data_IF_815043222567
#
_entry.id   IF_815043222567
#
_cell.length_a   1.000
_cell.length_b   1.000
_cell.length_c   1.000
_cell.angle_alpha   90.00
_cell.angle_beta   90.00
_cell.angle_gamma   90.00
#
_symmetry.space_group_name_H-M   'P 1'
#
loop_
_entity.id
_entity.type
_entity.pdbx_description
1 polymer ?
#
# COMPACT_ATOMS: atom_id res chain seq x y z
N UNK A 1 0.82 16.25 21.04
CA UNK A 1 0.84 15.83 19.73
C UNK A 1 1.06 14.34 19.34
N UNK A 2 1.17 13.33 18.53
CA UNK A 2 0.57 12.11 18.27
C UNK A 2 2.31 12.01 18.40
N UNK A 3 3.08 12.90 17.19
CA UNK A 3 4.66 12.29 17.24
C UNK A 3 5.41 12.37 18.42
N UNK A 4 5.08 13.04 19.36
CA UNK A 4 6.15 12.79 20.57
C UNK A 4 5.76 11.96 21.35
N UNK A 5 4.53 11.29 20.74
CA UNK A 5 4.69 9.83 22.04
C UNK A 5 5.17 8.61 20.87
N UNK A 6 5.93 8.82 20.00
CA UNK A 6 6.52 7.83 19.02
C UNK A 6 7.95 7.64 19.58
N UNK A 7 8.35 6.35 19.69
CA UNK A 7 9.82 6.51 19.94
C UNK A 7 10.37 5.42 18.95
N UNK A 8 11.03 5.49 17.94
CA UNK A 8 11.68 4.93 16.86
C UNK A 8 12.93 3.83 17.24
N UNK A 9 13.37 2.65 17.07
CA UNK A 9 13.89 2.07 17.81
C UNK A 9 14.99 1.64 16.67
N UNK A 10 16.50 1.16 17.29
CA UNK A 10 17.52 0.61 15.92
C UNK A 10 17.01 -0.65 15.23
N UNK A 11 17.30 -0.40 14.16
CA UNK A 11 17.36 -1.63 13.07
C UNK A 11 17.63 -3.18 13.99
N UNK A 12 16.91 -3.81 13.87
CA UNK A 12 17.23 -5.31 14.31
C UNK A 12 17.29 -6.45 13.47
N UNK A 13 16.63 -6.07 11.82
CA UNK A 13 17.20 -6.69 10.90
C UNK A 13 17.61 -5.71 9.87
N UNK A 14 18.50 -6.51 9.31
CA UNK A 14 18.98 -6.31 7.91
C UNK A 14 19.21 -7.39 6.97
N UNK A 15 18.49 -7.39 5.80
CA UNK A 15 18.81 -8.51 4.52
C UNK A 15 19.10 -7.66 3.44
N UNK A 16 20.36 -8.20 3.22
CA UNK A 16 21.16 -7.76 1.84
C UNK A 16 20.24 -8.21 0.91
N UNK A 17 20.31 -7.38 -0.47
CA UNK A 17 19.67 -7.94 -2.14
C UNK A 17 20.31 -9.34 -1.87
N UNK A 18 21.62 -9.97 -2.11
CA UNK A 18 22.43 -11.30 -1.80
C UNK A 18 21.48 -12.30 -1.11
N UNK A 19 20.86 -11.72 0.08
CA UNK A 19 20.64 -12.77 1.03
C UNK A 19 18.56 -12.54 1.12
N UNK A 20 18.34 -11.77 0.38
CA UNK A 20 16.72 -12.25 -0.40
C UNK A 20 16.36 -13.25 -0.72
N UNK A 21 14.65 -13.76 -0.85
CA UNK A 21 15.06 -14.89 -1.57
C UNK A 21 15.04 -14.85 -3.18
N UNK A 22 15.67 -16.06 -3.91
CA UNK A 22 16.09 -15.97 -4.79
C UNK A 22 14.97 -15.46 -5.91
N UNK A 23 15.80 -14.65 -7.01
CA UNK A 23 14.74 -13.98 -7.92
C UNK A 23 13.79 -13.31 -7.62
N UNK A 24 13.64 -12.82 -6.68
CA UNK A 24 12.69 -11.88 -6.21
C UNK A 24 12.74 -10.73 -5.64
N UNK A 25 12.27 -9.54 -6.37
CA UNK A 25 12.56 -8.30 -6.30
C UNK A 25 11.34 -7.81 -5.98
N UNK A 26 11.10 -7.11 -4.26
CA UNK A 26 9.86 -6.86 -4.08
C UNK A 26 9.28 -5.37 -5.27
N UNK A 27 8.00 -5.58 -5.29
CA UNK A 27 7.30 -4.58 -5.92
C UNK A 27 6.10 -3.90 -5.45
N UNK A 28 6.13 -3.94 -3.95
CA UNK A 28 4.78 -3.55 -3.11
C UNK A 28 4.89 -3.67 -1.54
N UNK A 29 4.60 -3.47 -1.02
CA UNK A 29 4.39 -3.34 0.57
C UNK A 29 4.10 -4.73 1.09
N UNK A 30 4.58 -5.72 1.74
CA UNK A 30 4.60 -6.45 2.27
C UNK A 30 2.61 -6.69 3.09
N UNK A 31 2.16 -7.93 3.14
CA UNK A 31 0.94 -7.36 3.86
C UNK A 31 0.99 -8.99 4.81
N UNK A 32 0.78 -8.86 6.15
CA UNK A 32 1.37 -9.61 7.13
C UNK A 32 -0.16 -10.08 7.55
N UNK A 33 -0.28 -11.59 7.91
CA UNK A 33 -1.81 -12.13 7.95
C UNK A 33 -1.17 -13.16 9.30
N UNK A 34 -1.29 -12.41 10.88
CA UNK A 34 -0.87 -13.59 12.10
C UNK A 34 -1.30 -14.65 11.81
N UNK A 35 -0.94 -16.11 12.05
CA UNK A 35 -1.63 -17.75 12.15
C UNK A 35 -1.77 -17.83 13.10
N UNK A 36 -2.38 -18.36 13.57
CA UNK A 36 -3.02 -19.20 15.31
C UNK A 36 -1.64 -19.93 16.04
N UNK A 37 -0.87 -20.26 14.90
CA UNK A 37 0.45 -20.79 15.64
C UNK A 37 1.45 -19.90 16.07
N UNK A 38 1.31 -18.51 15.70
CA UNK A 38 2.08 -17.61 15.76
C UNK A 38 3.19 -16.96 14.51
N UNK A 39 3.23 -18.00 13.96
CA UNK A 39 3.70 -17.52 12.53
C UNK A 39 3.02 -16.30 11.91
N UNK A 40 3.56 -16.05 10.98
CA UNK A 40 3.37 -14.84 10.03
C UNK A 40 3.31 -15.13 8.32
N UNK A 41 2.41 -15.10 7.48
CA UNK A 41 2.20 -15.15 6.33
C UNK A 41 2.21 -13.91 5.37
N UNK A 42 2.89 -13.87 4.69
CA UNK A 42 3.47 -12.12 4.34
C UNK A 42 3.06 -12.46 2.75
N UNK A 43 2.20 -12.20 2.37
CA UNK A 43 1.85 -11.63 0.66
C UNK A 43 2.87 -10.75 0.13
N UNK A 44 3.65 -11.04 -0.53
CA UNK A 44 4.60 -10.16 -1.44
C UNK A 44 4.39 -10.22 -2.75
N UNK A 45 4.84 -9.05 -2.98
CA UNK A 45 4.65 -8.38 -4.87
C UNK A 45 5.81 -8.67 -5.62
N UNK A 46 5.98 -8.67 -6.13
CA UNK A 46 7.64 -8.76 -6.99
C UNK A 46 7.62 -7.93 -8.32
N UNK A 47 8.37 -8.23 -8.34
CA UNK A 47 8.98 -6.94 -9.79
C UNK A 47 8.87 -7.73 -10.92
N UNK A 48 8.07 -7.92 -11.65
CA UNK A 48 7.90 -8.56 -12.87
C UNK A 48 7.07 -9.99 -12.84
N UNK A 49 6.40 -10.37 -11.61
CA UNK A 49 5.72 -11.04 -11.35
C UNK A 49 4.41 -10.80 -12.30
N UNK A 50 4.16 -11.64 -12.90
CA UNK A 50 2.68 -11.57 -14.03
C UNK A 50 2.40 -13.04 -14.57
N UNK A 51 1.03 -13.43 -13.85
CA UNK A 51 0.08 -12.71 -12.84
C UNK A 51 -0.29 -13.75 -11.85
N UNK A 52 1.03 -13.27 -10.97
CA UNK A 52 1.16 -14.12 -9.71
C UNK A 52 2.36 -13.58 -8.51
N UNK A 53 2.22 -13.65 -7.60
CA UNK A 53 3.08 -12.71 -6.14
C UNK A 53 3.35 -13.90 -5.49
N UNK A 54 3.79 -13.95 -4.17
CA UNK A 54 4.56 -14.74 -3.51
C UNK A 54 4.24 -14.75 -1.99
N UNK A 55 3.84 -15.71 -1.63
CA UNK A 55 3.74 -16.24 -0.12
C UNK A 55 5.08 -16.25 0.72
N UNK A 56 5.51 -15.84 1.76
CA UNK A 56 6.91 -16.45 2.76
C UNK A 56 5.69 -16.80 3.98
N UNK A 57 6.31 -17.69 4.81
CA UNK A 57 6.16 -17.43 6.33
C UNK A 57 7.34 -17.40 7.11
N UNK A 58 7.18 -16.50 8.14
CA UNK A 58 8.28 -16.06 8.84
C UNK A 58 7.49 -15.70 10.49
N UNK A 59 8.24 -14.96 10.73
CA UNK A 59 8.07 -13.74 11.90
C UNK A 59 8.00 -13.01 12.05
N UNK A 60 7.79 -12.04 13.42
CA UNK A 60 7.39 -10.44 13.44
C UNK A 60 8.88 -10.06 12.54
N UNK A 61 9.76 -10.46 12.73
CA UNK A 61 10.77 -9.37 12.33
C UNK A 61 11.80 -10.43 11.53
N UNK A 62 11.72 -11.42 10.49
CA UNK A 62 11.88 -11.89 9.55
C UNK A 62 11.08 -12.70 8.78
N UNK A 63 10.54 -11.65 7.96
CA UNK A 63 9.44 -11.95 6.87
C UNK A 63 9.17 -13.20 5.69
N UNK A 64 10.84 -13.36 5.44
CA UNK A 64 11.52 -14.78 4.44
C UNK A 64 12.06 -16.05 4.86
N UNK A 65 11.55 -16.68 6.24
CA UNK A 65 12.19 -17.62 6.43
C UNK A 65 11.71 -18.19 5.87
N UNK A 66 10.51 -18.67 5.40
CA UNK A 66 10.39 -20.07 4.23
C UNK A 66 9.59 -19.70 2.89
N UNK A 67 9.66 -19.98 2.05
CA UNK A 67 8.97 -19.98 0.97
C UNK A 67 7.79 -20.88 1.36
N UNK A 68 6.54 -20.20 0.50
CA UNK A 68 5.24 -21.45 0.60
C UNK A 68 4.79 -21.45 -0.42
N UNK A 69 5.00 -20.39 -1.53
CA UNK A 69 4.28 -20.71 -2.78
C UNK A 69 3.76 -19.22 -3.55
N UNK A 70 3.53 -19.07 -4.47
CA UNK A 70 3.22 -18.27 -5.15
C UNK A 70 1.56 -18.32 -5.17
N UNK A 71 0.63 -17.42 -5.71
CA UNK A 71 -0.22 -17.37 -5.30
C UNK A 71 -0.80 -16.69 -6.81
N UNK A 72 -1.86 -17.21 -7.47
CA UNK A 72 -2.45 -16.48 -8.78
C UNK A 72 -3.61 -15.99 -8.63
N UNK A 73 -3.67 -15.00 -9.80
CA UNK A 73 -5.08 -14.30 -9.56
C UNK A 73 -6.02 -14.84 -11.08
N UNK A 74 -6.94 -15.42 -10.84
CA UNK A 74 -7.85 -15.38 -11.89
C UNK A 74 -8.73 -14.33 -12.39
N UNK A 75 -9.44 -13.76 -13.55
CA UNK A 75 -9.34 -12.68 -13.80
C UNK A 75 -9.69 -12.79 -15.28
N UNK A 76 -11.23 -13.56 -15.53
CA UNK A 76 -12.18 -13.75 -16.48
C UNK A 76 -13.02 -12.48 -16.77
N UNK A 77 -12.72 -11.27 -16.20
CA UNK A 77 -13.12 -10.07 -16.52
C UNK A 77 -13.07 -8.81 -17.19
N UNK A 78 -11.70 -9.34 -17.94
CA UNK A 78 -11.02 -8.68 -19.20
C UNK A 78 -10.74 -8.77 -20.49
N UNK A 79 -12.25 -8.78 -21.43
CA UNK A 79 -12.49 -9.12 -22.65
C UNK A 79 -10.62 -8.91 -23.79
N UNK A 80 -10.38 -7.37 -23.47
CA UNK A 80 -9.69 -6.66 -24.29
C UNK A 80 -7.95 -6.84 -23.51
N UNK A 81 -7.40 -8.19 -23.59
CA UNK A 81 -6.07 -8.16 -22.93
C UNK A 81 -5.97 -8.51 -21.39
N UNK A 82 -4.41 -8.78 -21.09
CA UNK A 82 -4.22 -9.12 -19.84
C UNK A 82 -4.10 -7.97 -18.79
N UNK A 83 -4.45 -8.01 -17.89
CA UNK A 83 -3.98 -6.99 -17.27
C UNK A 83 -2.40 -7.02 -16.68
N UNK A 84 -1.45 -6.40 -16.87
CA UNK A 84 -0.15 -6.74 -16.61
C UNK A 84 0.49 -6.67 -15.92
N UNK A 85 -0.27 -6.38 -14.63
CA UNK A 85 0.50 -6.21 -13.26
C UNK A 85 -0.80 -6.24 -11.72
N UNK A 86 -1.14 -7.21 -11.22
CA UNK A 86 -2.00 -7.35 -9.84
C UNK A 86 -0.69 -7.56 -8.76
N UNK A 87 -1.11 -6.55 -7.90
CA UNK A 87 -0.42 -6.57 -6.72
C UNK A 87 -1.14 -6.04 -5.56
N UNK A 88 -1.41 -7.70 -4.70
CA UNK A 88 -2.37 -7.03 -3.76
C UNK A 88 -1.00 -6.08 -2.33
N UNK A 89 -1.12 -4.83 -2.55
CA UNK A 89 -0.72 -3.98 -1.58
C UNK A 89 -1.30 -4.41 -0.17
N UNK A 90 -2.96 -4.17 0.23
CA UNK A 90 -3.15 -4.53 1.19
C UNK A 90 -3.87 -5.77 1.10
N UNK A 91 -4.02 -6.96 2.11
CA UNK A 91 -5.08 -8.13 2.22
C UNK A 91 -5.25 -8.01 3.84
N UNK A 92 -7.10 -7.74 3.47
CA UNK A 92 -7.93 -8.13 4.95
C UNK A 92 -8.39 -9.34 5.46
N UNK A 93 -8.32 -9.77 6.36
CA UNK A 93 -8.79 -10.63 6.60
C UNK A 93 -10.44 -10.33 7.81
N UNK A 94 -11.29 -11.11 6.79
CA UNK A 94 -12.80 -10.90 6.90
C UNK A 94 -13.14 -12.17 8.71
N UNK A 95 -13.56 -12.28 9.35
CA UNK A 95 -14.36 -12.67 10.44
C UNK A 95 -14.21 -14.28 9.89
N UNK A 96 -14.23 -14.37 8.89
CA UNK A 96 -15.04 -16.36 8.50
C UNK A 96 -13.64 -16.46 7.96
N UNK A 97 -12.57 -15.92 7.57
CA UNK A 97 -11.51 -16.39 7.19
C UNK A 97 -11.30 -16.27 5.43
N UNK A 98 -12.07 -15.40 5.33
CA UNK A 98 -12.03 -15.37 3.80
C UNK A 98 -11.13 -13.61 3.84
N UNK A 99 -9.89 -13.34 2.35
CA UNK A 99 -9.26 -12.49 2.44
C UNK A 99 -9.35 -11.69 1.51
N UNK A 100 -10.00 -10.14 1.45
CA UNK A 100 -9.59 -9.12 0.48
C UNK A 100 -8.44 -8.71 -0.09
N UNK A 101 -7.96 -8.62 -1.24
CA UNK A 101 -6.97 -8.13 -1.72
C UNK A 101 -7.51 -6.41 -1.86
N UNK A 102 -6.88 -5.44 -1.89
CA UNK A 102 -6.39 -4.12 -2.47
C UNK A 102 -5.84 -4.41 -3.09
N UNK A 103 -5.95 -4.50 -4.26
CA UNK A 103 -4.87 -4.41 -5.65
C UNK A 103 -4.65 -2.97 -6.47
N UNK A 104 -3.14 -2.67 -6.27
CA UNK A 104 -2.81 -1.75 -7.09
C UNK A 104 -2.49 -2.80 -8.78
N UNK A 105 -3.24 -2.24 -9.65
CA UNK A 105 -3.42 -2.70 -11.12
C UNK A 105 -2.57 -1.73 -12.13
N UNK A 106 -2.00 -2.72 -13.02
CA UNK A 106 -1.27 -1.53 -13.85
C UNK A 106 -2.08 -2.27 -15.07
N UNK A 107 -1.91 -1.86 -16.00
CA UNK A 107 -2.17 -1.98 -17.66
C UNK A 107 -1.25 -1.46 -18.60
N UNK A 108 -0.47 -2.06 -19.32
CA UNK A 108 0.34 -1.72 -20.52
C UNK A 108 0.43 -2.20 -21.31
N UNK A 109 -0.36 -1.18 -22.64
CA UNK A 109 -0.31 -1.35 -23.86
C UNK A 109 0.75 -0.99 -24.44
N UNK A 110 1.10 -1.97 -25.58
CA UNK A 110 2.82 -2.28 -26.37
C UNK A 110 2.15 -1.77 -27.46
N UNK A 111 1.04 -1.18 -28.15
CA UNK A 111 0.68 -1.06 -29.54
C UNK A 111 1.51 0.38 -29.69
N UNK A 112 2.07 0.37 -30.70
CA UNK A 112 2.94 1.51 -31.40
C UNK A 112 3.72 2.63 -30.46
N UNK A 113 4.89 1.97 -29.54
CA UNK A 113 5.96 2.80 -29.33
C UNK A 113 5.63 3.70 -28.36
N UNK A 114 4.48 3.92 -27.78
CA UNK A 114 3.82 4.66 -26.53
C UNK A 114 3.12 3.68 -25.49
N UNK A 115 4.59 3.33 -24.84
CA UNK A 115 3.80 2.47 -23.06
C UNK A 115 2.64 3.19 -22.84
N UNK A 116 1.59 3.24 -22.80
CA UNK A 116 0.08 3.38 -22.13
C UNK A 116 0.31 2.61 -20.50
N UNK A 117 0.62 3.24 -19.81
CA UNK A 117 0.16 2.85 -18.18
C UNK A 117 -0.67 3.50 -17.49
N UNK A 118 -1.52 2.43 -17.34
CA UNK A 118 -2.69 2.82 -17.06
C UNK A 118 -2.88 2.24 -15.75
N UNK A 119 -2.87 2.94 -14.44
CA UNK A 119 -3.09 2.45 -13.12
C UNK A 119 -4.34 3.03 -12.52
N UNK A 120 -4.92 1.37 -11.63
CA UNK A 120 -6.08 1.38 -11.08
C UNK A 120 -6.07 0.62 -9.35
N UNK A 121 -6.98 0.89 -8.93
CA UNK A 121 -6.94 0.53 -7.64
C UNK A 121 -8.22 -0.56 -7.96
N UNK A 122 -8.23 -2.21 -7.63
CA UNK A 122 -8.91 -2.79 -7.93
C UNK A 122 -9.26 -3.70 -6.63
N UNK A 123 -10.18 -4.70 -6.52
CA UNK A 123 -10.48 -5.86 -5.43
C UNK A 123 -10.46 -7.09 -5.74
N UNK A 124 -9.93 -7.92 -5.07
CA UNK A 124 -9.88 -9.23 -5.28
C UNK A 124 -9.91 -10.05 -4.11
N UNK A 125 -10.45 -11.51 -4.06
CA UNK A 125 -11.03 -12.51 -2.68
C UNK A 125 -10.26 -13.44 -3.17
N UNK A 126 -9.82 -14.10 -1.99
CA UNK A 126 -9.37 -15.30 -1.78
C UNK A 126 -10.63 -16.09 -0.78
N UNK A 127 -10.67 -17.33 -0.98
CA UNK A 127 -11.40 -18.23 0.12
C UNK A 127 -10.39 -19.41 0.68
N UNK A 128 -9.37 -19.54 0.33
CA UNK A 128 -8.51 -20.85 0.21
C UNK A 128 -6.87 -20.21 0.98
N UNK A 129 -7.30 -18.69 2.00
CA UNK A 129 -6.02 -18.25 2.45
C UNK A 129 -5.07 -18.20 1.20
N UNK A 130 -5.30 -17.56 0.73
CA UNK A 130 -4.36 -16.37 -0.28
C UNK A 130 -3.61 -17.45 -1.73
N UNK A 131 -4.41 -18.53 -1.65
CA UNK A 131 -3.62 -19.31 -2.43
C UNK A 131 -4.24 -19.22 -4.05
N UNK A 132 -5.25 -19.15 -3.92
CA UNK A 132 -6.01 -18.75 -5.52
C UNK A 132 -6.83 -17.36 -4.84
N UNK A 133 -6.86 -16.74 -5.84
CA UNK A 133 -7.66 -15.16 -6.17
C UNK A 133 -8.28 -15.19 -7.10
N UNK A 134 -9.53 -14.31 -7.00
CA UNK A 134 -10.31 -13.86 -7.98
C UNK A 134 -9.94 -12.54 -7.69
N UNK A 135 -9.65 -11.70 -9.01
CA UNK A 135 -10.08 -10.41 -9.13
C UNK A 135 -11.00 -10.00 -9.71
N UNK A 136 -12.01 -9.21 -9.12
CA UNK A 136 -13.29 -8.66 -9.03
C UNK A 136 -13.28 -7.81 -9.67
N UNK A 137 -12.51 -6.94 -10.33
CA UNK A 137 -12.41 -5.59 -11.76
C UNK A 137 -11.91 -4.28 -10.61
N UNK A 138 -11.97 -3.18 -11.09
CA UNK A 138 -11.65 -2.08 -10.59
C UNK A 138 -12.12 -1.31 -10.06
N UNK A 139 -11.81 -0.62 -8.80
CA UNK A 139 -13.16 -0.11 -7.87
C UNK A 139 -12.54 1.42 -8.17
N UNK A 140 -10.94 1.99 -8.29
CA UNK A 140 -10.73 2.93 -8.74
C UNK A 140 -9.76 3.37 -10.06
N UNK A 141 -10.18 4.87 -10.84
CA UNK A 141 -9.42 5.02 -11.68
C UNK A 141 -9.73 6.44 -12.59
N UNK A 142 -8.95 6.51 -12.92
CA UNK A 142 -8.74 7.95 -13.44
C UNK A 142 -10.31 8.11 -15.12
N UNK A 143 -10.81 9.27 -15.34
CA UNK A 143 -11.72 9.43 -16.53
C UNK A 143 -11.46 9.33 -17.65
N UNK A 144 -10.33 8.82 -17.68
CA UNK A 144 -9.69 9.09 -18.91
C UNK A 144 -8.71 7.71 -19.06
N UNK A 145 -9.61 6.77 -19.99
CA UNK A 145 -8.98 5.47 -19.99
C UNK A 145 -8.11 5.41 -20.53
N UNK A 146 -7.28 6.84 -21.18
CA UNK A 146 -6.38 6.71 -22.06
C UNK A 146 -5.64 7.86 -22.39
N UNK A 147 -4.35 8.10 -21.70
CA UNK A 147 -3.42 9.61 -21.75
C UNK A 147 -2.39 8.86 -22.27
N UNK A 148 -1.53 9.30 -23.81
CA UNK A 148 -0.40 8.83 -23.85
C UNK A 148 0.37 9.67 -23.49
N UNK A 149 1.90 9.23 -22.87
CA UNK A 149 2.67 9.39 -22.00
C UNK A 149 2.90 9.95 -20.39
N UNK A 150 1.29 10.28 -19.81
CA UNK A 150 1.69 10.21 -18.40
C UNK A 150 1.16 9.15 -17.54
N UNK A 151 2.13 9.06 -16.99
CA UNK A 151 1.45 8.56 -15.81
C UNK A 151 0.50 8.53 -14.96
N UNK A 152 -0.73 8.30 -14.95
CA UNK A 152 -1.92 8.47 -14.45
C UNK A 152 -1.69 7.70 -13.30
N UNK A 153 -0.80 8.22 -12.15
CA UNK A 153 -0.98 6.66 -11.08
C UNK A 153 -1.59 6.84 -10.25
N UNK A 154 -2.31 5.69 -10.21
CA UNK A 154 -3.35 5.82 -8.91
C UNK A 154 -2.81 4.60 -8.06
N UNK A 155 -1.46 4.78 -7.91
CA UNK A 155 -1.09 3.56 -7.29
C UNK A 155 -0.65 3.67 -5.73
N UNK A 156 -0.14 2.58 -5.31
CA UNK A 156 -0.21 2.50 -3.73
C UNK A 156 -0.92 1.82 -2.64
N UNK A 157 -2.73 2.93 -2.52
CA UNK A 157 -3.80 2.20 -1.35
C UNK A 157 -3.39 1.50 -0.22
N UNK A 158 -2.43 2.46 0.13
CA UNK A 158 -2.10 1.93 1.82
C UNK A 158 -3.77 2.13 2.50
N UNK A 159 -4.67 1.33 3.27
CA UNK A 159 -6.21 1.11 3.76
C UNK A 159 -6.13 0.72 5.18
N UNK A 160 -7.13 1.58 5.52
CA UNK A 160 -7.49 1.76 6.89
C UNK A 160 -9.17 1.04 7.05
N UNK A 161 -9.25 0.62 8.30
CA UNK A 161 -10.88 0.95 8.87
C UNK A 161 -11.36 1.82 9.52
N UNK A 162 -12.34 2.38 9.03
CA UNK A 162 -13.35 3.21 10.15
C UNK A 162 -14.55 3.27 9.86
N UNK A 163 -15.27 3.24 10.99
CA UNK A 163 -17.00 2.81 10.97
C UNK A 163 -17.47 2.26 10.32
N UNK A 164 -16.94 1.18 10.06
CA UNK A 164 -17.44 0.32 9.17
C UNK A 164 -17.16 0.32 7.45
N UNK A 165 -16.31 1.36 7.03
CA UNK A 165 -15.70 1.37 5.97
C UNK A 165 -14.63 1.40 5.83
N UNK A 166 -14.09 1.05 4.36
CA UNK A 166 -12.68 0.55 4.10
C UNK A 166 -12.47 2.32 3.35
N UNK A 167 -11.15 2.94 3.88
CA UNK A 167 -10.19 4.09 3.51
C UNK A 167 -9.46 3.78 2.61
N UNK A 168 -8.76 4.29 1.26
CA UNK A 168 -7.91 3.47 0.17
C UNK A 168 -7.64 4.66 -0.04
N UNK A 169 -6.21 4.82 0.40
CA UNK A 169 -5.13 6.45 -0.34
C UNK A 169 -4.73 6.41 -0.85
N UNK A 170 -4.28 7.21 -1.87
CA UNK A 170 -3.59 7.03 -3.48
C UNK A 170 -3.73 7.89 -4.36
N UNK A 171 -2.33 7.84 -4.82
CA UNK A 171 -1.68 8.87 -6.01
C UNK A 171 -3.19 9.23 -6.93
N UNK A 172 -3.74 10.38 -6.74
CA UNK A 172 -4.38 10.71 -7.88
C UNK A 172 -3.43 11.72 -8.86
N UNK A 173 -3.84 11.95 -9.75
CA UNK A 173 -3.10 12.21 -10.85
C UNK A 173 -3.53 11.85 -12.28
N UNK A 174 -4.70 12.94 -12.92
CA UNK A 174 -5.11 12.81 -14.07
C UNK A 174 -4.41 14.05 -14.79
N UNK A 175 -4.65 14.15 -16.50
CA UNK A 175 -4.60 14.84 -17.37
C UNK A 175 -4.44 16.52 -17.15
N UNK A 176 -3.58 17.15 -17.16
CA UNK A 176 -3.82 18.83 -16.72
C UNK A 176 -4.14 18.96 -15.43
N UNK A 177 -4.48 17.90 -14.04
CA UNK A 177 -4.03 18.19 -13.10
C UNK A 177 -2.58 17.91 -12.19
N UNK A 178 -2.15 18.47 -10.98
CA UNK A 178 -1.06 18.36 -10.71
C UNK A 178 -1.52 16.61 -9.17
N UNK A 179 -0.46 16.21 -9.49
CA UNK A 179 -0.79 14.65 -8.29
C UNK A 179 -0.60 15.31 -7.06
N UNK A 180 -2.21 15.10 -6.07
CA UNK A 180 -2.01 14.80 -4.90
C UNK A 180 -2.52 13.31 -4.60
N UNK A 181 -2.75 13.48 -2.92
CA UNK A 181 -2.78 12.20 -2.21
C UNK A 181 -4.47 12.17 -2.40
N UNK A 182 -5.06 11.16 -2.53
CA UNK A 182 -6.43 11.78 -2.09
C UNK A 182 -7.11 10.13 -1.62
N UNK A 183 -8.46 9.86 -2.04
CA UNK A 183 -8.69 8.77 -1.26
C UNK A 183 -10.47 8.01 -1.41
N UNK A 184 -10.56 6.88 -1.74
CA UNK A 184 -11.93 6.10 -1.92
C UNK A 184 -12.27 5.55 -0.73
N UNK A 185 -13.25 5.52 -0.58
CA UNK A 185 -14.24 5.09 0.78
C UNK A 185 -15.08 4.03 0.24
N UNK A 186 -15.60 2.87 0.54
CA UNK A 186 -16.41 1.98 0.54
C UNK A 186 -16.73 0.89 1.41
N UNK A 187 -17.84 0.53 1.37
CA UNK A 187 -18.73 -0.51 2.67
C UNK A 187 -18.07 -1.22 2.96
N UNK A 188 -17.16 -1.73 3.74
CA UNK A 188 -16.87 -3.40 4.55
C UNK A 188 -17.64 -4.48 4.31
N UNK A 189 -19.42 -3.87 4.81
CA UNK A 189 -20.30 -4.98 4.85
C UNK A 189 -20.67 -5.14 3.26
N UNK A 190 -20.36 -4.33 2.45
CA UNK A 190 -21.54 -4.35 0.98
C UNK A 190 -20.07 -5.09 0.29
N UNK A 191 -19.01 -4.77 0.91
CA UNK A 191 -17.59 -5.47 -0.31
C UNK A 191 -17.58 -6.86 0.25
N UNK A 192 -17.78 -7.11 1.45
CA UNK A 192 -17.37 -8.67 2.02
C UNK A 192 -18.97 -9.45 1.06
N UNK A 193 -19.69 -8.82 1.01
CA UNK A 193 -21.27 -9.17 0.35
C UNK A 193 -21.03 -9.45 -1.26
N UNK A 194 -21.00 -8.21 -1.71
CA UNK A 194 -20.80 -8.24 -3.09
C UNK A 194 -19.49 -8.86 -3.98
N UNK A 195 -18.07 -9.60 -3.14
CA UNK A 195 -17.66 -9.87 -3.68
C UNK A 195 -17.62 -11.23 -3.31
N UNK A 196 -18.49 -12.20 -2.37
CA UNK A 196 -19.08 -13.51 -2.14
C UNK A 196 -19.45 -13.91 -3.42
N UNK A 197 -20.80 -12.89 -3.86
CA UNK A 197 -21.31 -12.65 -5.80
C UNK A 197 -20.62 -12.13 -6.46
N UNK A 198 -19.36 -12.65 -6.44
CA UNK A 198 -17.96 -11.65 -7.81
C UNK A 198 -19.04 -10.39 -8.56
N UNK A 199 -18.87 -9.70 -7.28
CA UNK A 199 -19.83 -8.09 -7.80
C UNK A 199 -18.94 -7.09 -7.06
N UNK A 200 -18.67 -6.18 -7.80
CA UNK A 200 -17.83 -4.60 -6.70
C UNK A 200 -18.74 -4.26 -6.08
N UNK A 201 -18.49 -3.67 -4.41
CA UNK A 201 -19.39 -1.85 -3.86
C UNK A 201 -19.40 -1.28 -4.90
N UNK A 202 -20.48 -0.05 -4.17
CA UNK A 202 -20.57 0.98 -4.64
C UNK A 202 -19.28 1.98 -3.82
N UNK A 203 -18.24 2.25 -4.85
CA UNK A 203 -17.24 3.44 -4.23
C UNK A 203 -17.30 4.67 -4.53
N UNK A 204 -16.97 5.54 -3.48
CA UNK A 204 -16.91 6.99 -3.87
C UNK A 204 -15.69 7.19 -3.45
N UNK A 205 -15.26 8.74 -4.16
CA UNK A 205 -13.92 8.89 -3.83
C UNK A 205 -14.46 10.50 -3.08
N UNK A 206 -13.05 11.02 -2.54
CA UNK A 206 -13.07 12.26 -1.04
C UNK A 206 -13.16 13.18 -2.56
N UNK A 207 -14.59 13.94 -2.23
CA UNK A 207 -14.21 15.52 -2.92
C UNK A 207 -13.98 16.40 -2.47
N UNK A 208 -13.92 16.63 -1.28
CA UNK A 208 -13.40 17.75 -0.31
C UNK A 208 -14.96 18.05 0.85
N UNK A 209 -14.31 18.91 1.88
CA UNK A 209 -15.22 19.15 2.43
C UNK A 209 -16.10 18.09 3.57
N UNK A 210 -15.13 16.85 3.53
CA UNK A 210 -15.88 15.70 4.54
C UNK A 210 -16.93 15.31 3.55
N UNK A 211 -17.08 15.34 2.27
CA UNK A 211 -17.87 14.65 0.96
C UNK A 211 -17.32 13.29 0.47
N UNK A 212 -18.22 12.07 0.17
CA UNK A 212 -17.65 11.22 -0.57
C UNK A 212 -19.15 10.86 -1.68
N UNK A 213 -18.91 11.91 -2.72
CA UNK A 213 -19.98 11.29 -3.63
C UNK A 213 -19.43 11.61 -4.84
N UNK A 214 -17.93 11.58 -5.06
CA UNK A 214 -17.53 11.21 -6.51
C UNK A 214 -17.48 9.95 -6.94
N UNK A 215 -17.19 9.38 -7.78
CA UNK A 215 -17.37 8.05 -8.05
C UNK A 215 -15.97 7.89 -8.33
N UNK A 216 -15.90 6.48 -7.94
CA UNK A 216 -14.87 5.86 -7.77
C UNK A 216 -13.73 5.42 -9.32
N UNK A 217 -14.58 5.75 -10.27
CA UNK A 217 -14.30 5.29 -11.89
C UNK A 217 -14.79 6.48 -12.14
N UNK A 218 -13.50 7.22 -12.82
CA UNK A 218 -14.19 8.65 -13.98
C UNK A 218 -14.14 9.58 -13.06
N UNK A 219 -14.35 9.64 -11.92
CA UNK A 219 -14.04 10.90 -10.44
C UNK A 219 -12.67 11.62 -10.62
N UNK A 220 -12.43 13.05 -10.22
CA UNK A 220 -11.58 13.43 -9.84
C UNK A 220 -11.71 13.27 -8.00
N UNK A 221 -10.44 12.94 -7.74
CA UNK A 221 -10.52 13.41 -6.29
C UNK A 221 -10.11 14.85 -5.62
N UNK A 222 -10.55 15.11 -4.25
CA UNK A 222 -9.42 16.26 -3.66
C UNK A 222 -8.18 15.47 -2.82
N UNK A 223 -7.71 16.87 -2.66
CA UNK A 223 -6.59 16.39 -1.60
C UNK A 223 -7.34 16.17 -0.23
N UNK A 224 -6.25 14.83 0.81
CA UNK A 224 -6.64 14.52 1.55
C UNK A 224 -5.39 14.75 2.77
N UNK A 225 -4.17 14.90 2.23
CA UNK A 225 -2.98 15.79 2.75
C UNK A 225 -2.49 16.59 2.11
N UNK A 226 -2.45 17.95 2.75
CA UNK A 226 -1.84 19.27 2.58
C UNK A 226 -0.84 19.74 2.76
N UNK A 227 0.10 18.73 3.49
CA UNK A 227 1.19 19.45 4.28
C UNK A 227 2.32 17.90 4.07
N UNK A 228 3.57 18.24 3.63
CA UNK A 228 4.63 17.37 3.71
C UNK A 228 5.83 17.89 4.54
N UNK A 229 7.46 17.59 4.51
CA UNK A 229 8.50 17.93 4.92
C UNK A 229 8.59 18.82 3.88
N UNK A 230 8.81 18.61 2.47
CA UNK A 230 9.19 19.43 1.57
C UNK A 230 8.08 20.63 0.59
N UNK A 231 7.04 20.50 1.03
CA UNK A 231 5.87 21.06 0.83
C UNK A 231 4.45 21.30 1.18
N UNK A 232 3.79 22.59 1.43
CA UNK A 232 2.60 23.31 1.68
C UNK A 232 1.45 23.29 0.17
N UNK A 233 2.12 22.73 -0.76
CA UNK A 233 1.21 22.79 -1.41
C UNK A 233 0.53 21.48 -2.08
N UNK A 234 -0.69 20.99 -1.73
CA UNK A 234 -0.97 20.01 -1.64
C UNK A 234 -1.31 18.98 -3.10
N UNK A 235 -1.24 19.89 -4.49
CA UNK A 235 -0.75 19.59 -5.40
C UNK A 235 0.52 19.22 -6.19
N UNK A 236 1.69 18.90 -4.80
CA UNK A 236 3.01 18.82 -5.50
C UNK A 236 3.66 18.78 -3.85
N UNK A 237 3.25 17.42 -3.12
CA UNK A 237 3.53 17.39 -1.74
C UNK A 237 5.59 16.29 -1.87
N UNK A 238 5.76 15.73 -3.01
CA UNK A 238 6.66 15.69 -3.23
C UNK A 238 6.89 13.86 -2.44
N UNK A 239 5.72 13.53 -2.23
CA UNK A 239 5.66 11.94 -1.38
C UNK A 239 4.48 11.50 -2.32
N UNK A 240 4.51 9.91 -1.98
CA UNK A 240 3.69 8.60 -2.66
C UNK A 240 3.30 7.32 -2.10
N UNK A 241 1.87 7.39 -2.67
CA UNK A 241 1.30 6.35 -1.68
C UNK A 241 2.02 4.77 -1.80
N UNK A 242 2.97 4.32 -2.06
CA UNK A 242 3.49 2.88 -2.22
C UNK A 242 3.63 2.46 -0.33
N UNK A 243 2.57 2.64 0.33
CA UNK A 243 3.03 2.14 1.87
C UNK A 243 1.72 1.60 2.24
N UNK A 244 2.08 1.57 3.74
CA UNK A 244 0.84 0.73 5.02
C UNK A 244 0.23 2.16 5.62
N UNK A 245 -0.95 1.67 6.04
CA UNK A 245 -2.06 2.43 6.70
C UNK A 245 -2.20 1.28 8.39
N UNK A 246 -2.37 1.64 9.04
CA UNK A 246 -3.11 1.28 10.13
C UNK A 246 -3.28 2.31 11.59
N UNK A 247 -4.27 1.55 12.22
CA UNK A 247 -5.05 2.20 13.58
C UNK A 247 -4.02 1.88 14.59
N UNK A 248 -3.67 3.06 15.30
CA UNK A 248 -3.16 2.75 16.67
C UNK A 248 -3.71 3.06 17.70
N UNK A 249 -3.60 1.90 18.47
CA UNK A 249 -5.10 1.84 19.74
C UNK A 249 -4.50 2.85 21.39
N UNK A 250 -3.31 3.12 21.34
CA UNK A 250 -3.25 3.72 22.41
C UNK A 250 -3.31 5.06 22.37
N UNK A 251 -2.42 5.66 20.61
CA UNK A 251 -2.43 6.68 20.18
C UNK A 251 -4.06 7.09 20.31
N UNK A 252 -5.14 6.29 19.48
CA UNK A 252 -6.55 6.23 19.11
C UNK A 252 -6.44 7.40 18.18
N UNK A 253 -5.28 6.63 16.81
CA UNK A 253 -5.79 7.52 15.55
C UNK A 253 -5.00 6.72 14.46
N UNK A 254 -4.73 6.84 13.51
CA UNK A 254 -4.71 6.57 12.45
C UNK A 254 -3.16 6.59 11.99
N UNK A 255 -2.28 6.02 11.21
CA UNK A 255 -0.93 6.04 11.28
C UNK A 255 -1.04 5.61 9.71
N UNK A 256 -0.12 6.63 8.48
CA UNK A 256 0.28 6.36 7.52
C UNK A 256 1.50 6.53 7.26
N UNK A 257 2.06 5.44 6.44
CA UNK A 257 3.46 5.64 6.03
C UNK A 257 3.49 6.22 4.19
N UNK A 258 4.46 7.12 3.97
CA UNK A 258 4.19 7.88 2.68
C UNK A 258 5.96 8.18 2.42
N UNK A 259 6.51 7.60 1.10
CA UNK A 259 7.59 8.10 0.83
C UNK A 259 8.16 8.79 -0.19
N UNK A 260 8.95 10.15 -0.17
CA UNK A 260 9.51 11.15 -0.59
C UNK A 260 10.20 10.86 -1.80
N UNK A 261 10.29 10.16 -2.42
CA UNK A 261 11.04 10.02 -3.82
C UNK A 261 12.17 10.25 -3.55
N UNK A 262 12.66 11.32 -4.76
CA UNK A 262 14.03 11.35 -4.56
C UNK A 262 14.92 11.96 -3.34
N UNK A 263 13.80 12.48 -2.42
CA UNK A 263 14.48 12.63 -0.99
C UNK A 263 15.15 11.72 -0.25
N UNK A 264 14.35 10.48 -0.47
CA UNK A 264 14.64 8.77 0.36
C UNK A 264 14.46 9.04 1.61
N UNK A 265 13.32 9.84 2.05
CA UNK A 265 12.77 9.61 3.74
C UNK A 265 11.55 8.96 3.85
N UNK A 266 11.40 8.18 4.87
CA UNK A 266 10.18 7.62 4.72
C UNK A 266 9.01 8.55 5.99
N UNK A 267 8.24 8.98 6.24
CA UNK A 267 7.12 9.93 6.46
C UNK A 267 5.84 9.56 7.41
N UNK A 268 6.12 9.23 8.20
CA UNK A 268 4.72 8.92 8.82
C UNK A 268 4.07 9.98 9.38
N UNK A 269 2.72 10.18 8.88
CA UNK A 269 1.25 10.85 8.57
C UNK A 269 0.27 10.00 10.50
N UNK A 270 0.05 11.02 10.50
CA UNK A 270 -1.20 10.84 11.82
C UNK A 270 -2.58 11.09 11.01
N UNK A 271 -3.91 10.65 11.86
CA UNK A 271 -5.15 11.31 11.64
C UNK A 271 -5.75 10.83 12.45
N UNK A 272 -6.58 11.93 13.26
CA UNK A 272 -8.02 10.96 14.03
C UNK A 272 -8.81 10.67 13.64
N UNK A 273 -9.55 11.43 11.88
CA UNK A 273 -10.61 11.27 11.36
C UNK A 273 -10.48 10.06 10.19
N UNK A 274 -9.30 10.29 9.55
CA UNK A 274 -9.31 9.76 8.67
C UNK A 274 -9.15 10.25 7.43
N UNK A 275 -9.45 11.58 7.55
CA UNK A 275 -9.87 12.53 5.87
C UNK A 275 -8.75 13.51 5.98
N UNK A 276 -8.40 13.87 7.73
CA UNK A 276 -6.91 15.02 8.07
C UNK A 276 -6.11 14.23 8.26
N UNK A 277 -4.81 14.48 7.09
CA UNK A 277 -3.56 13.87 7.60
C UNK A 277 -2.27 15.21 7.73
N UNK A 278 -2.31 16.21 8.26
CA UNK A 278 -1.51 17.37 8.40
C UNK A 278 -0.40 17.13 9.46
N UNK A 279 -0.71 16.53 10.37
CA UNK A 279 0.45 15.54 11.01
C UNK A 279 1.65 14.81 10.92
N UNK A 280 2.59 15.23 11.20
CA UNK A 280 3.74 13.88 10.45
C UNK A 280 4.92 13.97 11.00
N UNK A 281 6.44 12.94 10.70
CA UNK A 281 7.42 13.23 11.15
C UNK A 281 7.82 12.40 10.21
N UNK A 282 9.43 12.31 10.17
CA UNK A 282 10.31 11.39 9.68
C UNK A 282 10.46 10.74 10.38
N UNK A 283 10.67 9.01 9.75
CA UNK A 283 10.77 7.73 10.63
C UNK A 283 11.99 7.19 10.16
N UNK A 284 12.34 7.43 9.15
CA UNK A 284 13.59 6.68 8.38
C UNK A 284 13.79 7.42 7.04
N UNK A 285 15.18 7.62 7.27
CA UNK A 285 16.03 8.47 5.73
C UNK A 285 17.09 7.71 5.35
N UNK A 286 16.91 7.68 3.69
CA UNK A 286 18.36 6.76 3.38
C UNK A 286 19.61 7.43 3.16
N UNK A 287 20.82 6.93 3.32
CA UNK A 287 21.52 7.56 3.11
C UNK A 287 21.87 8.11 1.55
N UNK A 288 22.70 9.96 2.12
CA UNK A 288 22.85 10.79 0.99
C UNK A 288 24.21 10.55 0.24
N UNK A 289 24.06 10.62 -1.07
CA UNK A 289 25.90 11.14 -1.49
C UNK A 289 26.08 12.15 -1.05
N UNK A 290 27.31 12.45 -1.79
CA UNK A 290 27.98 13.61 -1.63
C UNK A 290 27.19 15.37 -2.05
N UNK A 291 26.31 14.90 -2.75
CA UNK A 291 25.27 16.28 -3.54
C UNK A 291 24.23 16.27 -2.76
N UNK A 292 23.82 15.14 -1.58
CA UNK A 292 23.12 15.94 -0.73
C UNK A 292 21.72 14.72 -1.40
N UNK A 293 21.92 14.04 -2.79
CA UNK A 293 20.88 13.19 -3.41
C UNK A 293 20.43 11.91 -2.64
N UNK A 294 19.16 11.72 -2.29
CA UNK A 294 19.48 10.04 -1.73
C UNK A 294 19.86 9.27 -2.45
N UNK A 295 20.61 7.97 -2.17
CA UNK A 295 20.95 6.86 -2.51
C UNK A 295 20.13 5.58 -3.16
N UNK A 296 19.07 5.78 -2.32
CA UNK A 296 18.07 4.60 -1.71
C UNK A 296 16.74 5.66 -2.13
N UNK A 297 15.52 5.02 -2.66
CA UNK A 297 14.20 5.56 -2.28
C UNK A 297 14.17 4.18 -1.10
N UNK A 298 12.79 4.98 -0.61
CA UNK A 298 11.94 3.65 0.53
C UNK A 298 10.66 3.80 -0.21
N UNK A 299 10.14 2.93 -0.84
CA UNK A 299 8.77 3.01 -1.35
C UNK A 299 8.03 2.13 -0.86
N UNK A 300 8.57 1.19 0.10
CA UNK A 300 7.20 -0.03 0.69
C UNK A 300 7.49 0.14 2.36
N UNK A 301 6.62 0.13 2.65
CA UNK A 301 6.55 -0.29 4.09
C UNK A 301 5.53 -0.96 4.89
N UNK A 302 5.51 -1.85 5.78
CA UNK A 302 4.26 -2.15 6.21
C UNK A 302 4.66 -2.08 7.95
N UNK A 303 3.04 -2.47 8.50
CA UNK A 303 3.19 -2.52 10.07
C UNK A 303 2.87 -4.12 10.66
N UNK A 304 3.75 -4.12 11.59
CA UNK A 304 3.62 -5.96 12.58
C UNK A 304 3.06 -5.54 13.54
N UNK A 305 1.76 -5.95 14.28
CA UNK A 305 1.97 -5.66 15.67
C UNK A 305 2.56 -6.42 16.45
N UNK A 306 3.42 -6.28 16.88
CA UNK A 306 4.25 -6.11 18.16
C UNK A 306 3.88 -6.84 20.13
N UNK A 307 2.86 -5.99 20.32
CA UNK A 307 1.99 -6.01 21.22
C UNK A 307 1.34 -7.50 21.68
N UNK A 308 0.78 -8.05 20.59
CA UNK A 308 -0.54 -8.63 20.60
C UNK A 308 -1.78 -8.14 21.05
N UNK A 309 -1.76 -7.24 20.90
CA UNK A 309 -3.27 -6.33 21.32
C UNK A 309 -3.66 -5.74 19.98
N UNK A 310 -2.97 -5.53 18.51
CA UNK A 310 -3.53 -5.53 17.02
C UNK A 310 -4.27 -6.81 16.25
N UNK A 311 -4.43 -6.42 15.03
CA UNK A 311 -5.61 -7.27 14.47
C UNK A 311 -4.32 -8.42 13.78
N UNK A 312 -4.41 -9.48 13.45
CA UNK A 312 -3.41 -10.37 12.72
C UNK A 312 -3.29 -10.06 11.50
N UNK A 313 -4.08 -8.84 10.66
CA UNK A 313 -3.55 -8.42 9.63
C UNK A 313 -3.46 -6.88 9.61
N UNK A 314 -2.71 -6.89 10.60
CA UNK A 314 -2.38 -5.47 11.31
C UNK A 314 -2.66 -4.09 10.54
N UNK A 315 -4.80 -4.53 10.49
CA UNK A 315 -5.31 -2.71 10.22
C UNK A 315 -5.34 -2.14 11.67
N UNK A 316 -4.89 -2.76 12.82
CA UNK A 316 -4.75 -2.35 14.01
C UNK A 316 -3.42 -2.91 14.73
N UNK A 317 -2.71 -1.86 15.49
CA UNK A 317 -1.95 -2.14 16.12
C UNK A 317 -1.82 -1.74 17.55
N UNK A 318 -1.22 -2.09 18.30
CA UNK A 318 -0.80 -1.94 19.82
C UNK A 318 0.00 -1.02 20.61
N UNK A 319 0.25 -1.38 21.41
CA UNK A 319 1.52 -0.03 21.70
C UNK A 319 3.17 -0.04 21.41
N UNK A 320 3.25 -1.13 20.67
CA UNK A 320 4.71 -1.80 20.12
C UNK A 320 4.29 -2.38 18.61
N UNK A 321 4.59 -2.19 17.74
CA UNK A 321 4.71 -2.72 16.31
C UNK A 321 6.32 -2.51 15.91
N UNK A 322 6.04 -3.55 14.73
CA UNK A 322 7.57 -3.89 13.44
C UNK A 322 6.89 -2.55 12.33
N UNK A 323 8.14 -1.75 12.61
CA UNK A 323 8.12 -1.09 10.61
C UNK A 323 9.25 -2.26 9.44
N UNK A 324 8.64 -2.17 8.91
CA UNK A 324 9.43 -2.99 7.86
C UNK A 324 9.64 -2.25 6.40
N UNK A 325 10.53 -1.77 6.33
CA UNK A 325 11.13 -0.92 5.38
C UNK A 325 11.48 -1.74 3.90
N UNK A 326 11.35 -1.26 2.50
CA UNK A 326 12.37 -1.77 1.59
C UNK A 326 13.54 0.00 0.97
N UNK A 327 14.69 -0.52 1.10
CA UNK A 327 15.56 0.23 0.41
C UNK A 327 15.60 -0.11 -1.39
N UNK A 328 15.25 0.68 -1.88
CA UNK A 328 16.08 0.67 -3.61
C UNK A 328 16.50 1.00 -3.66
N UNK A 329 17.79 1.26 -4.00
CA UNK A 329 19.21 1.35 -4.57
C UNK A 329 18.81 2.03 -5.74
N UNK A 330 19.19 3.35 -5.78
CA UNK A 330 18.59 4.17 -7.53
C UNK A 330 19.56 4.03 -8.76
N UNK A 331 20.73 3.53 -8.07
CA UNK A 331 22.43 3.53 -8.62
C UNK A 331 21.80 2.43 -9.48
N UNK A 332 21.58 1.32 -8.39
CA UNK A 332 21.60 -0.24 -9.19
C UNK A 332 20.67 -1.13 -9.06
N UNK A 333 19.32 -0.42 -9.76
CA UNK A 333 17.75 -1.26 -10.22
C UNK A 333 18.09 -2.15 -10.84
N UNK A 334 18.01 -3.51 -10.24
CA UNK A 334 16.67 -3.94 -9.06
C UNK A 334 17.85 -4.18 -7.90
N UNK A 335 17.87 -3.58 -6.90
CA UNK A 335 18.78 -3.60 -6.12
C UNK A 335 17.89 -3.60 -4.42
N UNK A 336 17.84 -3.93 -3.54
CA UNK A 336 16.82 -4.22 -2.38
C UNK A 336 17.57 -4.58 -1.26
N UNK A 337 17.55 -3.49 -0.08
CA UNK A 337 17.70 -3.90 1.09
C UNK A 337 16.43 -4.11 2.36
N UNK A 338 16.22 -4.96 3.00
CA UNK A 338 15.03 -4.80 3.51
C UNK A 338 15.45 -4.58 5.28
N UNK A 339 14.53 -3.85 5.52
CA UNK A 339 15.05 -3.33 7.23
C UNK A 339 13.46 -3.58 7.92
N UNK A 340 14.06 -3.99 9.24
CA UNK A 340 12.91 -3.83 10.34
C UNK A 340 13.58 -3.01 11.43
N UNK A 341 12.40 -2.46 12.09
CA UNK A 341 12.98 -1.61 13.13
C UNK A 341 11.47 -1.94 14.15
N UNK A 342 11.72 -1.25 15.62
CA UNK A 342 10.69 -1.42 16.09
C UNK A 342 10.24 0.01 16.88
N UNK A 343 8.74 0.11 16.39
CA UNK A 343 8.46 1.69 16.95
C UNK A 343 7.51 1.08 18.38
N UNK A 344 7.72 1.97 19.72
CA UNK A 344 7.06 1.82 20.48
C UNK A 344 6.07 3.51 20.83
N UNK A 345 5.09 3.20 21.96
CA UNK A 345 3.95 4.28 21.73
C UNK A 345 4.59 4.57 23.33
N UNK A 346 4.42 5.78 24.03
CA UNK A 346 4.43 5.99 25.16
C UNK A 346 3.33 6.76 25.66
#
# INVERSE_FOLDING_TARGET
MFKERIRIGEYVTRIEDKDMPPKFTMDGSLSPIKNPDGSITYFATDLGARPYCRMFKGTETSPFDSFVGEYFWNYNCYPEGYPNGLWAQTVYRCDDGMLIGIVHRENFSYTDKTSLINYHIGLGVSEDGGRHWFYAGDICGNCCNYVPRVHANMGGCPTIVKDGYFYSYFNEFAPGMKKCISAVRFSVEETVSALKNKKLPRVYKYSGDGKWDTKGIGGTGAPIITKSPYSDNPYNLSIDSHSKATYCKPLDCYLMTMQTGSHGDLVLYFSKDAEHWDEYMIIDSAEKDENGMSKFMLPYSCFVDASGEGRADSFEVGGAFWLHTVHKKISEYPYDEYYVKKITVE
#
